data_IF_706854024260
#
_entry.id   IF_706854024260
#
_cell.length_a   1.000
_cell.length_b   1.000
_cell.length_c   1.000
_cell.angle_alpha   90.00
_cell.angle_beta   90.00
_cell.angle_gamma   90.00
#
_symmetry.space_group_name_H-M   'P 1'
#
loop_
_entity.id
_entity.type
_entity.pdbx_description
1 polymer ?
#
# COMPACT_ATOMS: atom_id res chain seq x y z
N UNK A 1 -22.93 1.91 17.64
CA UNK A 1 -22.87 1.82 16.08
C UNK A 1 -22.57 2.77 15.27
N UNK A 2 -20.84 3.18 15.57
CA UNK A 2 -20.15 4.71 15.25
C UNK A 2 -19.93 4.05 13.67
N UNK A 3 -21.08 4.85 12.57
CA UNK A 3 -20.88 4.81 11.31
C UNK A 3 -19.58 5.89 11.15
N UNK A 4 -18.50 4.97 10.41
CA UNK A 4 -17.22 5.23 9.67
C UNK A 4 -17.60 6.11 9.21
N UNK A 5 -17.16 7.01 9.22
CA UNK A 5 -17.49 8.31 7.98
C UNK A 5 -16.39 8.13 7.02
N UNK A 6 -17.30 7.58 5.98
CA UNK A 6 -16.84 7.25 4.53
C UNK A 6 -16.49 8.54 3.61
N UNK A 7 -15.05 9.41 4.07
CA UNK A 7 -14.90 10.07 3.72
C UNK A 7 -14.23 9.74 2.56
N UNK A 8 -14.77 9.83 1.39
CA UNK A 8 -14.40 9.18 -0.14
C UNK A 8 -12.69 9.53 -0.25
N UNK A 9 -12.08 8.82 0.26
CA UNK A 9 -10.74 8.74 0.19
C UNK A 9 -10.23 8.85 -1.39
N UNK A 10 -9.47 9.95 -1.49
CA UNK A 10 -9.39 10.55 -3.08
C UNK A 10 -8.56 9.57 -3.79
N UNK A 11 -9.18 9.04 -5.21
CA UNK A 11 -9.11 7.91 -6.20
C UNK A 11 -7.63 7.77 -6.21
N UNK A 12 -7.13 6.86 -6.31
CA UNK A 12 -5.56 5.80 -6.03
C UNK A 12 -5.24 6.72 -7.90
N UNK A 13 -4.00 7.10 -8.00
CA UNK A 13 -3.60 7.20 -9.39
C UNK A 13 -2.92 5.68 -10.24
N UNK A 14 -3.48 5.97 -11.49
CA UNK A 14 -3.86 4.86 -11.87
C UNK A 14 -2.36 3.78 -12.18
N UNK A 15 -1.33 4.34 -11.79
CA UNK A 15 0.20 3.67 -11.81
C UNK A 15 -0.03 2.99 -10.46
N UNK A 16 -0.50 3.62 -9.19
CA UNK A 16 -0.46 2.59 -7.92
C UNK A 16 -1.72 1.59 -7.93
N UNK A 17 -2.75 1.89 -8.75
CA UNK A 17 -3.59 0.69 -9.31
C UNK A 17 -2.92 -0.66 -9.60
N UNK A 18 -1.87 0.30 -10.83
CA UNK A 18 -1.55 -1.46 -11.76
C UNK A 18 -0.34 -1.56 -10.84
N UNK A 19 0.05 -0.97 -9.67
CA UNK A 19 1.33 -1.85 -9.19
C UNK A 19 0.69 -2.17 -8.17
N UNK A 20 -0.24 -2.36 -7.42
CA UNK A 20 -1.15 -3.21 -6.59
C UNK A 20 -1.61 -4.44 -7.60
N UNK A 21 -2.05 -4.14 -8.72
CA UNK A 21 -2.24 -5.54 -9.48
C UNK A 21 -1.79 -6.95 -9.43
N UNK A 22 -0.27 -5.86 -10.14
CA UNK A 22 0.86 -6.54 -10.51
C UNK A 22 1.49 -6.75 -8.98
N UNK A 23 1.65 -6.35 -7.84
CA UNK A 23 2.07 -7.12 -6.71
C UNK A 23 1.35 -8.21 -6.22
N UNK A 24 0.09 -8.14 -6.85
CA UNK A 24 -1.05 -9.67 -6.27
C UNK A 24 -0.95 -10.52 -7.44
N UNK A 25 -0.15 -10.25 -8.38
CA UNK A 25 0.00 -11.46 -9.86
C UNK A 25 -1.34 -12.04 -9.85
N UNK A 26 -2.38 -11.23 -10.55
CA UNK A 26 -3.47 -10.95 -10.84
C UNK A 26 -3.77 -11.55 -12.38
N UNK A 27 -4.90 -12.54 -12.89
CA UNK A 27 -4.54 -13.10 -13.91
C UNK A 27 -5.77 -11.58 -14.98
N UNK A 28 -5.47 -11.53 -16.01
CA UNK A 28 -6.64 -11.35 -16.96
C UNK A 28 -6.01 -9.68 -17.41
N UNK A 29 -6.91 -8.49 -17.68
CA UNK A 29 -6.29 -7.33 -18.38
C UNK A 29 -6.25 -6.70 -17.18
N UNK A 30 -4.92 -5.58 -17.65
CA UNK A 30 -4.58 -4.71 -16.51
C UNK A 30 -5.42 -3.88 -16.75
N UNK A 31 -5.77 -3.34 -18.06
CA UNK A 31 -7.52 -2.54 -18.08
C UNK A 31 -8.18 -2.85 -17.70
N UNK A 32 -8.93 -3.81 -16.86
CA UNK A 32 -9.79 -3.90 -16.59
C UNK A 32 -9.50 -3.68 -14.81
N UNK A 33 -8.38 -3.60 -14.22
CA UNK A 33 -8.34 -3.13 -12.97
C UNK A 33 -8.59 -1.42 -12.91
N UNK A 34 -8.58 -0.97 -14.03
CA UNK A 34 -8.57 0.48 -13.98
C UNK A 34 -9.99 1.42 -14.22
N UNK A 35 -10.99 0.27 -15.06
CA UNK A 35 -11.98 0.50 -14.71
C UNK A 35 -12.78 0.98 -13.54
N UNK A 36 -13.94 2.19 -13.75
CA UNK A 36 -14.29 2.12 -12.47
C UNK A 36 -14.91 0.96 -11.85
N UNK A 37 -15.03 0.39 -10.66
CA UNK A 37 -15.89 -0.55 -10.22
C UNK A 37 -15.37 -1.25 -8.96
N UNK A 38 -16.02 -2.76 -8.74
CA UNK A 38 -15.82 -2.94 -7.28
C UNK A 38 -14.25 -3.32 -7.75
N UNK A 39 -13.36 -4.01 -8.62
CA UNK A 39 -12.01 -4.46 -8.69
C UNK A 39 -11.48 -3.31 -8.50
N UNK A 40 -11.62 -2.07 -8.93
CA UNK A 40 -10.56 -1.11 -8.72
C UNK A 40 -10.87 -0.50 -7.33
N UNK A 41 -12.15 -0.76 -6.56
CA UNK A 41 -11.91 -0.18 -5.19
C UNK A 41 -11.50 -1.31 -4.30
N UNK A 42 -11.25 -2.59 -4.82
CA UNK A 42 -10.82 -3.56 -3.74
C UNK A 42 -8.85 -3.51 -3.66
N UNK A 43 -8.90 -2.65 -5.29
CA UNK A 43 -7.29 -2.69 -5.22
C UNK A 43 -6.61 -1.53 -4.75
N UNK A 44 -7.76 -0.05 -4.49
CA UNK A 44 -7.53 0.58 -4.00
C UNK A 44 -7.16 1.04 -2.25
N UNK A 45 -8.20 0.12 -1.65
CA UNK A 45 -7.73 -0.47 -0.50
C UNK A 45 -7.12 -1.41 -0.31
N UNK A 46 -6.75 -2.27 -1.07
CA UNK A 46 -5.33 -2.88 -0.53
C UNK A 46 -4.30 -2.48 -0.63
N UNK A 47 -3.99 -1.56 -1.83
CA UNK A 47 -2.85 -0.66 -1.67
C UNK A 47 -2.95 0.22 -0.65
N UNK A 48 -3.62 0.91 -0.03
CA UNK A 48 -3.85 1.89 0.92
C UNK A 48 -3.66 0.77 2.53
N UNK A 49 -3.82 -0.48 2.48
CA UNK A 49 -3.76 -1.29 3.79
C UNK A 49 -2.14 -1.89 3.25
N UNK A 50 -1.73 -2.19 2.59
CA UNK A 50 -0.26 -2.66 2.44
C UNK A 50 0.96 -1.12 2.84
N UNK A 51 0.62 -0.05 2.42
CA UNK A 51 1.07 1.00 2.38
C UNK A 51 0.99 1.48 4.22
N UNK A 52 -0.25 1.32 4.86
CA UNK A 52 -0.50 1.21 6.45
C UNK A 52 0.49 0.35 7.23
N UNK A 53 0.59 -1.21 6.25
CA UNK A 53 1.28 -2.42 7.23
C UNK A 53 3.10 -2.08 6.97
N UNK A 54 3.16 -1.25 5.89
CA UNK A 54 4.44 -1.07 5.56
C UNK A 54 5.24 0.26 6.29
N UNK A 55 4.40 1.20 6.93
CA UNK A 55 4.46 2.22 7.78
C UNK A 55 4.41 1.90 9.35
N UNK A 56 3.85 0.94 9.68
CA UNK A 56 3.57 0.12 10.97
C UNK A 56 4.88 -0.51 11.20
N UNK A 57 5.76 -1.38 10.15
CA UNK A 57 6.27 -2.37 10.20
C UNK A 57 7.94 -1.37 10.20
N UNK A 58 8.08 -0.02 9.56
CA UNK A 58 9.42 0.82 9.51
C UNK A 58 9.36 1.29 10.71
N UNK A 59 8.09 1.61 11.89
CA UNK A 59 8.36 2.26 12.84
C UNK A 59 8.07 1.11 14.24
N UNK A 60 8.39 -0.18 13.71
CA UNK A 60 8.64 -1.37 14.90
C UNK A 60 10.25 -1.69 13.99
N UNK A 61 10.73 -1.64 13.33
CA UNK A 61 12.19 -1.72 13.10
C UNK A 61 13.09 -1.33 14.44
N UNK A 62 13.50 -2.61 14.73
CA UNK A 62 14.17 -2.28 16.44
C UNK A 62 15.19 -0.92 15.94
N UNK A 63 15.53 -0.46 16.97
CA UNK A 63 16.90 -0.03 16.43
C UNK A 63 18.14 -0.94 16.39
N UNK A 64 18.79 -0.72 15.35
CA UNK A 64 20.01 -2.00 15.26
C UNK A 64 21.30 -1.22 14.94
N UNK A 65 21.30 -0.97 16.64
CA UNK A 65 22.75 -0.32 17.43
C UNK A 65 23.70 -1.39 16.79
N UNK A 66 23.91 -2.89 16.34
CA UNK A 66 25.00 -3.17 15.09
C UNK A 66 25.42 -1.82 13.77
N UNK A 67 24.41 -1.65 13.14
CA UNK A 67 24.62 -1.07 12.55
C UNK A 67 24.71 0.70 12.16
N UNK A 68 24.09 0.85 13.59
CA UNK A 68 24.98 2.78 13.31
C UNK A 68 26.07 2.51 14.55
N UNK A 69 27.05 1.71 14.75
CA UNK A 69 28.39 1.36 15.07
C UNK A 69 29.07 1.12 13.70
N UNK A 70 28.77 0.61 12.61
CA UNK A 70 29.19 0.25 11.45
C UNK A 70 29.14 1.48 10.48
N UNK A 71 28.81 2.37 11.15
CA UNK A 71 28.69 4.29 10.41
C UNK A 71 29.51 5.05 11.15
N UNK A 72 29.93 4.79 12.44
CA UNK A 72 30.56 5.79 13.72
C UNK A 72 31.94 5.76 13.58
N UNK A 73 32.68 4.93 12.68
CA UNK A 73 33.77 5.02 12.10
C UNK A 73 34.03 5.08 10.54
N UNK A 74 33.95 6.74 10.86
CA UNK A 74 34.64 7.97 9.65
C UNK A 74 35.08 9.30 10.51
#
# INVERSE_FOLDING_TARGET
MSGETDVAAAPLPDAEVLRTWRALRMRGSPADALKPGPLRRALEATSRAMAARARQRAARQPFDAKRAQANDFD
#
